data_IF_726121777184
#
_entry.id   IF_726121777184
#
_cell.length_a   1.000
_cell.length_b   1.000
_cell.length_c   1.000
_cell.angle_alpha   90.00
_cell.angle_beta   90.00
_cell.angle_gamma   90.00
#
_symmetry.space_group_name_H-M   'P 1'
#
loop_
_entity.id
_entity.type
_entity.pdbx_description
1 polymer ?
#
# COMPACT_ATOMS: atom_id res chain seq x y z
N UNK A 1 10.45 7.89 -3.00
CA UNK A 1 9.09 8.38 -3.06
C UNK A 1 8.71 9.78 -2.79
N UNK A 2 8.24 10.97 -4.06
CA UNK A 2 7.53 11.87 -3.41
C UNK A 2 5.82 11.86 -2.28
N UNK A 3 6.58 12.49 -1.39
CA UNK A 3 4.80 12.35 -0.27
C UNK A 3 4.25 12.83 -0.67
N UNK A 4 4.07 13.96 -0.68
CA UNK A 4 3.38 15.16 -1.61
C UNK A 4 2.43 14.55 -2.17
N UNK A 5 2.93 14.40 -3.66
CA UNK A 5 2.17 13.74 -4.36
C UNK A 5 1.53 12.38 -4.22
N UNK A 6 1.88 11.51 -3.74
CA UNK A 6 1.69 10.70 -2.83
C UNK A 6 -0.18 10.73 -2.04
N UNK A 7 0.13 11.75 -0.97
CA UNK A 7 -0.69 12.21 -0.42
C UNK A 7 -2.12 12.82 -1.53
N UNK A 8 -1.58 13.66 -2.33
CA UNK A 8 -2.89 14.48 -3.53
C UNK A 8 -3.30 13.25 -4.44
N UNK A 9 -2.68 12.14 -4.54
CA UNK A 9 -3.27 10.95 -5.20
C UNK A 9 -4.01 10.64 -4.23
N UNK A 10 -4.11 9.99 -2.70
CA UNK A 10 -4.89 9.55 -2.35
C UNK A 10 -6.23 10.33 -2.05
N UNK A 11 -5.80 11.70 -1.64
CA UNK A 11 -7.06 12.88 -1.82
C UNK A 11 -7.71 12.92 -2.95
N UNK A 12 -7.29 12.35 -4.16
CA UNK A 12 -8.06 12.11 -5.52
C UNK A 12 -8.76 11.29 -5.32
N UNK A 13 -8.19 9.63 -4.69
CA UNK A 13 -9.20 8.55 -4.83
C UNK A 13 -10.38 8.51 -3.96
N UNK A 14 -10.04 9.03 -2.92
CA UNK A 14 -10.71 9.08 -2.06
C UNK A 14 -12.18 9.87 -2.46
N UNK A 15 -12.01 11.20 -2.92
CA UNK A 15 -13.02 11.91 -3.86
C UNK A 15 -14.00 11.29 -5.06
N UNK A 16 -13.06 10.21 -5.70
CA UNK A 16 -13.65 9.28 -6.83
C UNK A 16 -14.37 8.20 -6.19
N UNK A 17 -15.30 8.14 -6.58
CA UNK A 17 -16.49 7.29 -6.78
C UNK A 17 -16.13 5.61 -6.93
N UNK A 18 -16.90 4.85 -6.47
CA UNK A 18 -15.66 3.22 -6.63
C UNK A 18 -16.40 2.76 -7.36
N UNK A 19 -17.94 2.91 -8.25
CA UNK A 19 -18.29 2.63 -9.31
C UNK A 19 -17.81 3.28 -10.79
N UNK A 20 -16.63 4.47 -10.51
CA UNK A 20 -16.29 4.56 -11.39
C UNK A 20 -14.89 3.86 -11.73
N UNK A 21 -14.61 3.03 -12.22
CA UNK A 21 -13.26 1.80 -12.15
C UNK A 21 -12.14 2.60 -12.62
N UNK A 22 -12.22 2.98 -14.16
CA UNK A 22 -10.98 3.55 -14.63
C UNK A 22 -10.59 4.79 -13.70
N UNK A 23 -11.30 5.53 -12.79
CA UNK A 23 -11.21 6.75 -12.00
C UNK A 23 -9.91 5.81 -10.69
N UNK A 24 -10.57 5.18 -10.44
CA UNK A 24 -9.94 4.02 -9.21
C UNK A 24 -8.45 3.62 -9.67
N UNK A 25 -8.34 2.98 -11.25
CA UNK A 25 -7.44 2.19 -11.42
C UNK A 25 -6.55 3.26 -11.63
N UNK A 26 -6.36 4.17 -12.33
CA UNK A 26 -5.56 5.31 -12.35
C UNK A 26 -4.79 5.68 -11.06
N UNK A 27 -5.70 5.59 -10.09
CA UNK A 27 -5.18 6.43 -8.65
C UNK A 27 -4.12 5.28 -8.01
N UNK A 28 -4.99 4.16 -8.21
CA UNK A 28 -3.88 2.94 -7.92
C UNK A 28 -2.61 2.94 -8.93
N UNK A 29 -2.81 3.40 -10.20
CA UNK A 29 -1.21 2.86 -10.60
C UNK A 29 -0.48 4.23 -10.42
N UNK A 30 -1.27 5.14 -10.08
CA UNK A 30 -0.14 6.44 -9.85
C UNK A 30 0.40 6.16 -8.36
N UNK A 31 0.08 5.50 -6.92
CA UNK A 31 0.32 5.38 -6.24
C UNK A 31 1.00 4.25 -6.11
N UNK A 32 1.42 3.39 -7.09
CA UNK A 32 2.23 2.14 -7.42
C UNK A 32 3.31 2.88 -7.51
N UNK A 33 3.29 3.43 -8.55
CA UNK A 33 4.30 4.78 -9.74
C UNK A 33 5.27 5.46 -8.47
N UNK A 34 4.87 5.90 -7.42
CA UNK A 34 5.18 6.91 -6.44
C UNK A 34 5.88 6.11 -5.44
N UNK A 35 5.26 4.97 -5.02
CA UNK A 35 6.31 4.29 -3.78
C UNK A 35 6.84 3.19 -4.43
N UNK A 36 6.86 2.77 -5.70
CA UNK A 36 7.99 2.15 -6.17
C UNK A 36 9.20 2.98 -7.15
N UNK A 37 8.93 4.47 -7.16
CA UNK A 37 10.10 5.05 -7.45
C UNK A 37 11.70 5.21 -6.87
N UNK A 38 11.40 5.22 -5.36
CA UNK A 38 12.49 5.28 -4.48
C UNK A 38 12.14 4.15 -3.65
N UNK A 39 12.58 2.92 -3.54
CA UNK A 39 12.12 2.07 -2.49
C UNK A 39 12.79 2.10 -1.20
N UNK A 40 14.02 2.62 -0.65
CA UNK A 40 14.88 3.31 0.23
C UNK A 40 13.98 4.17 0.91
N UNK A 41 13.26 5.80 0.48
CA UNK A 41 12.60 6.62 0.10
C UNK A 41 10.91 6.09 1.08
N UNK A 42 10.58 5.04 0.48
CA UNK A 42 9.51 4.82 0.49
C UNK A 42 9.22 3.67 1.84
N UNK A 43 10.46 2.95 2.29
CA UNK A 43 10.85 2.52 3.39
C UNK A 43 10.63 3.34 4.83
N UNK A 44 11.50 4.14 4.75
CA UNK A 44 11.75 5.60 5.39
C UNK A 44 10.23 6.34 5.66
N UNK A 45 9.66 6.27 5.03
CA UNK A 45 8.18 7.30 5.09
C UNK A 45 7.35 5.96 5.79
N UNK A 46 7.30 4.43 5.34
CA UNK A 46 5.97 3.87 5.87
C UNK A 46 6.65 3.90 7.44
N UNK A 47 7.82 4.09 7.76
CA UNK A 47 8.30 3.68 9.29
C UNK A 47 7.87 4.34 9.91
N UNK A 48 8.02 5.56 9.83
CA UNK A 48 8.19 7.20 10.22
C UNK A 48 7.23 8.20 10.00
N UNK A 49 6.64 8.24 9.00
CA UNK A 49 5.54 8.97 8.56
C UNK A 49 4.31 8.57 8.27
N UNK A 50 4.15 7.43 7.28
CA UNK A 50 2.68 7.11 7.32
C UNK A 50 2.02 6.98 8.15
N UNK A 51 0.82 7.39 8.06
CA UNK A 51 -0.56 7.83 9.21
C UNK A 51 -1.45 6.54 9.27
N UNK A 52 -2.09 6.15 10.18
CA UNK A 52 -3.01 4.87 9.91
C UNK A 52 -4.40 5.61 8.73
N UNK A 53 -4.66 6.41 8.54
CA UNK A 53 -5.41 6.60 7.34
C UNK A 53 -4.68 6.32 5.92
N UNK A 54 -3.19 6.52 5.35
CA UNK A 54 -2.76 6.25 4.46
C UNK A 54 -2.46 4.98 4.71
N UNK A 55 -2.06 4.04 6.10
CA UNK A 55 -2.30 2.64 5.63
C UNK A 55 -3.76 2.05 4.93
N UNK A 56 -4.68 2.20 5.62
CA UNK A 56 -6.01 1.88 4.89
C UNK A 56 -5.79 2.81 2.98
N UNK A 57 -5.39 3.04 2.50
CA UNK A 57 -5.20 3.57 1.00
C UNK A 57 -4.30 2.83 0.88
N UNK A 58 -2.66 2.33 1.26
CA UNK A 58 -2.00 0.89 0.51
C UNK A 58 -2.32 0.01 0.51
N UNK A 59 -3.68 -0.68 1.79
CA UNK A 59 -4.17 -1.58 1.50
C UNK A 59 -4.50 -2.08 -0.06
N UNK A 60 -5.26 -1.14 -0.61
CA UNK A 60 -6.18 -1.50 -2.10
C UNK A 60 -5.04 -1.72 -3.32
N UNK A 61 -3.40 -1.49 -2.89
CA UNK A 61 -2.72 -1.67 -3.95
C UNK A 61 -1.42 -2.31 -3.04
N UNK A 62 -1.16 -2.87 -1.88
CA UNK A 62 0.01 -3.35 -1.77
C UNK A 62 0.29 -4.92 -2.31
N UNK A 63 -0.28 -5.54 -2.80
CA UNK A 63 -0.23 -6.67 -3.56
C UNK A 63 0.33 -6.01 -5.15
N UNK A 64 0.08 -5.53 -5.71
CA UNK A 64 0.16 -4.83 -6.91
C UNK A 64 1.87 -4.21 -6.38
N UNK A 65 1.75 -3.57 -5.55
CA UNK A 65 2.89 -2.85 -5.28
C UNK A 65 4.14 -3.93 -4.92
N UNK A 66 4.36 -4.81 -4.70
CA UNK A 66 4.95 -6.20 -3.48
C UNK A 66 5.18 -6.56 -5.30
N UNK A 67 4.26 -7.13 -6.04
CA UNK A 67 4.00 -7.17 -7.84
C UNK A 67 5.46 -6.67 -8.15
N UNK A 68 5.14 -5.55 -8.71
CA UNK A 68 6.15 -4.40 -9.01
C UNK A 68 7.66 -3.98 -8.29
N UNK A 69 7.49 -4.29 -7.45
CA UNK A 69 8.48 -3.69 -6.48
C UNK A 69 9.79 -4.54 -5.84
N UNK A 70 8.84 -6.19 -5.97
CA UNK A 70 9.73 -7.37 -5.54
C UNK A 70 10.23 -7.00 -4.04
N UNK A 71 9.41 -6.27 -3.45
CA UNK A 71 10.57 -5.70 -1.91
C UNK A 71 9.78 -6.38 -0.96
N UNK A 72 10.64 -7.46 -0.30
CA UNK A 72 10.02 -7.54 0.89
C UNK A 72 9.96 -7.31 2.05
N UNK A 73 11.07 -6.25 2.33
CA UNK A 73 10.96 -4.82 3.01
C UNK A 73 10.08 -3.93 2.94
N UNK A 74 9.15 -3.53 1.81
CA UNK A 74 8.00 -2.98 1.70
C UNK A 74 6.97 -3.69 2.71
N UNK A 75 6.75 -4.52 2.24
CA UNK A 75 5.55 -5.83 2.97
C UNK A 75 5.82 -5.88 4.05
N UNK A 76 7.52 -6.18 5.23
CA UNK A 76 7.28 -6.06 6.07
C UNK A 76 6.86 -4.92 6.52
N UNK A 77 7.25 -3.46 6.07
CA UNK A 77 6.93 -2.42 6.99
C UNK A 77 5.57 -2.40 6.62
N UNK A 78 4.71 -2.65 5.81
CA UNK A 78 3.27 -2.59 5.69
C UNK A 78 2.47 -3.90 6.87
N UNK A 79 3.27 -4.70 7.08
CA UNK A 79 2.75 -5.65 8.26
C UNK A 79 3.09 -4.81 9.66
N UNK A 80 4.32 -3.72 10.03
CA UNK A 80 4.35 -3.17 11.15
C UNK A 80 4.02 -2.39 11.02
N UNK A 81 2.89 -1.59 10.29
CA UNK A 81 1.79 -0.46 10.45
C UNK A 81 0.44 -0.96 10.54
N UNK A 82 0.35 -2.38 10.48
CA UNK A 82 -1.06 -2.95 10.89
C UNK A 82 -0.94 -2.96 12.25
N UNK A 83 0.40 -3.31 12.71
CA UNK A 83 1.12 -3.46 14.13
C UNK A 83 0.91 -1.96 14.78
N UNK A 84 1.57 -1.70 14.55
CA UNK A 84 1.29 0.05 14.92
C UNK A 84 -0.10 0.93 15.29
N UNK A 85 -0.82 0.81 14.04
CA UNK A 85 -2.54 0.90 13.42
C UNK A 85 -3.43 -0.15 13.85
N UNK A 86 -3.78 -0.54 14.89
CA UNK A 86 -4.37 -1.81 14.97
C UNK A 86 -5.90 -1.75 15.07
N UNK A 87 -6.35 -0.53 15.37
CA UNK A 87 -7.80 -0.44 15.07
C UNK A 87 -8.07 -0.04 13.44
N UNK A 88 -7.59 0.77 12.81
CA UNK A 88 -7.60 0.46 11.42
C UNK A 88 -7.49 -0.49 10.82
N UNK A 89 -6.06 -1.57 11.15
CA UNK A 89 -6.16 -2.48 10.27
C UNK A 89 -7.42 -3.71 10.62
N UNK A 90 -8.30 -3.45 12.00
CA UNK A 90 -9.84 -4.22 11.89
C UNK A 90 -10.54 -3.66 11.05
N UNK A 91 -10.63 -2.50 10.25
CA UNK A 91 -11.41 -1.89 9.35
C UNK A 91 -11.27 -2.74 7.91
N UNK A 92 -10.83 -3.65 7.59
CA UNK A 92 -10.57 -3.86 6.02
C UNK A 92 -9.83 -5.52 6.54
N UNK A 93 -9.79 -5.94 5.29
CA UNK A 93 -8.83 -7.43 5.68
C UNK A 93 -7.62 -7.22 5.47
N UNK A 94 -7.08 -6.38 6.62
CA UNK A 94 -5.55 -6.53 6.48
C UNK A 94 -4.92 -8.09 6.34
N UNK A 95 -5.15 -9.07 6.77
CA UNK A 95 -5.14 -10.31 6.93
C UNK A 95 -5.09 -10.73 5.32
N UNK A 96 -5.57 -10.52 4.59
CA UNK A 96 -5.85 -10.67 3.29
C UNK A 96 -4.84 -10.50 2.56
N UNK A 97 -5.00 -8.80 2.55
CA UNK A 97 -3.64 -7.91 1.68
C UNK A 97 -2.20 -8.71 2.34
N UNK A 98 -2.12 -8.76 3.62
CA UNK A 98 -0.80 -9.19 3.70
C UNK A 98 -0.31 -10.74 2.65
N UNK A 99 -1.10 -11.88 2.70
CA UNK A 99 -1.44 -12.71 2.06
C UNK A 99 -1.33 -12.19 0.78
N UNK A 100 -1.84 -11.70 0.04
CA UNK A 100 -2.05 -11.35 -1.29
C UNK A 100 -0.53 -10.88 -1.51
N UNK A 101 0.03 -9.65 -0.65
CA UNK A 101 1.22 -9.72 -0.86
C UNK A 101 2.51 -10.24 -1.27
N UNK A 102 2.86 -11.02 -0.39
CA UNK A 102 3.46 -12.43 -0.04
C UNK A 102 3.46 -12.99 -1.02
N UNK A 103 2.25 -13.62 -1.05
CA UNK A 103 2.01 -14.15 -3.02
C UNK A 103 2.51 -13.68 -3.56
N UNK A 104 2.46 -12.15 -3.98
CA UNK A 104 3.43 -11.55 -4.80
C UNK A 104 4.11 -11.54 -5.31
N UNK A 105 4.91 -11.91 -4.19
CA UNK A 105 6.63 -11.80 -3.98
C UNK A 105 7.53 -13.42 -4.65
N UNK A 106 5.89 -14.18 -5.09
CA UNK A 106 6.77 -15.18 -5.33
C UNK A 106 7.13 -16.11 -3.89
N UNK A 107 6.56 -15.87 -2.59
CA UNK A 107 6.63 -16.58 -1.58
C UNK A 107 5.39 -17.43 -1.62
N UNK A 108 5.74 -19.09 -2.60
CA UNK A 108 4.87 -20.03 -2.42
C UNK A 108 4.19 -20.37 -1.30
N UNK A 109 2.87 -20.14 -0.82
CA UNK A 109 2.20 -20.75 0.47
C UNK A 109 2.30 -21.81 0.67
N UNK A 110 2.90 -22.55 0.66
CA UNK A 110 3.38 -24.25 1.00
C UNK A 110 4.47 -24.56 2.21
N UNK A 111 3.85 -24.17 3.12
CA UNK A 111 4.40 -24.58 3.94
C UNK A 111 3.57 -25.24 5.22
#
# INVERSE_FOLDING_TARGET
MDVQKFKEVIKTRNETHDEYDYGVEMCWKEEIQILAEDIPSTIEYLQNQCTAEELFWISEIIDDLAAETQSREIVECYKNLGKKYPDMAKTFNFAGCVKYAEAALGEDTNA
#
